data_IF_062689090262
#
_entry.id   IF_062689090262
#
_cell.length_a   1.000
_cell.length_b   1.000
_cell.length_c   1.000
_cell.angle_alpha   90.00
_cell.angle_beta   90.00
_cell.angle_gamma   90.00
#
_symmetry.space_group_name_H-M   'P 1'
#
loop_
_entity.id
_entity.type
_entity.pdbx_description
1 polymer ?
#
# COMPACT_ATOMS: atom_id res chain seq x y z
N UNK A 1 -14.94 -31.88 10.32
CA UNK A 1 -16.17 -30.62 9.58
C UNK A 1 -15.58 -29.45 8.49
N UNK A 2 -15.59 -29.43 6.99
CA UNK A 2 -14.49 -28.69 6.38
C UNK A 2 -15.73 -27.48 6.40
N UNK A 3 -14.73 -26.40 6.50
CA UNK A 3 -15.11 -24.75 6.91
C UNK A 3 -14.61 -24.38 5.60
N UNK A 4 -15.52 -24.13 4.61
CA UNK A 4 -14.75 -23.50 3.31
C UNK A 4 -14.17 -22.03 4.22
N UNK A 5 -12.78 -21.76 3.78
CA UNK A 5 -12.39 -20.64 3.71
C UNK A 5 -12.87 -19.49 3.16
N UNK A 6 -12.95 -18.49 4.27
CA UNK A 6 -13.38 -17.21 3.58
C UNK A 6 -12.18 -16.11 3.68
N UNK A 7 -12.58 -14.46 3.03
CA UNK A 7 -11.87 -13.77 2.74
C UNK A 7 -10.67 -13.34 3.65
N UNK A 8 -10.95 -14.15 4.75
CA UNK A 8 -10.05 -13.09 5.64
C UNK A 8 -9.63 -14.08 6.47
N UNK A 9 -9.90 -15.79 6.21
CA UNK A 9 -8.92 -16.64 6.51
C UNK A 9 -7.46 -16.79 5.45
N UNK A 10 -7.60 -16.53 4.04
CA UNK A 10 -7.70 -16.44 2.62
C UNK A 10 -6.16 -15.37 2.60
N UNK A 11 -6.44 -14.08 3.52
CA UNK A 11 -5.39 -12.85 3.82
C UNK A 11 -4.91 -13.24 4.69
N UNK A 12 -5.10 -14.12 6.31
CA UNK A 12 -4.19 -14.41 7.36
C UNK A 12 -3.13 -15.18 6.41
N UNK A 13 -3.69 -16.58 5.81
CA UNK A 13 -2.51 -17.21 5.27
C UNK A 13 -1.65 -16.35 4.11
N UNK A 14 -2.07 -15.61 3.20
CA UNK A 14 -1.21 -14.48 2.70
C UNK A 14 -0.11 -13.34 3.65
N UNK A 15 -0.60 -13.16 4.77
CA UNK A 15 -0.12 -12.41 5.80
C UNK A 15 0.77 -13.32 6.52
N UNK A 16 0.42 -14.57 6.68
CA UNK A 16 1.92 -15.33 7.15
C UNK A 16 3.10 -16.14 5.66
N UNK A 17 2.52 -15.90 4.71
CA UNK A 17 3.41 -16.45 3.69
C UNK A 17 4.00 -15.17 3.25
N UNK A 18 4.15 -13.55 3.59
CA UNK A 18 4.69 -12.88 3.72
C UNK A 18 6.11 -12.91 4.76
N UNK A 19 5.62 -13.50 5.81
CA UNK A 19 7.00 -13.63 7.19
C UNK A 19 7.68 -15.18 6.34
N UNK A 20 7.51 -16.25 5.75
CA UNK A 20 8.11 -17.55 5.61
C UNK A 20 8.96 -17.39 4.43
N UNK A 21 7.91 -16.22 2.95
CA UNK A 21 8.73 -16.29 1.68
C UNK A 21 8.30 -17.20 1.28
N UNK A 22 7.43 -18.07 1.35
CA UNK A 22 7.25 -18.58 0.50
C UNK A 22 5.67 -18.36 -0.58
N UNK A 23 6.29 -17.97 -1.64
CA UNK A 23 5.86 -17.36 -2.64
C UNK A 23 4.59 -18.08 -3.55
N UNK A 24 4.60 -19.45 -3.61
CA UNK A 24 3.60 -20.06 -4.11
C UNK A 24 2.23 -20.47 -3.50
N UNK A 25 2.43 -20.23 -1.84
CA UNK A 25 1.13 -20.43 -0.94
C UNK A 25 0.89 -18.73 -1.20
N UNK A 26 1.43 -17.75 -1.01
CA UNK A 26 1.33 -16.31 -1.40
C UNK A 26 0.46 -16.34 -2.63
N UNK A 27 1.05 -16.58 -3.75
CA UNK A 27 0.00 -16.50 -4.78
C UNK A 27 -0.88 -17.12 -4.95
N UNK A 28 -1.57 -18.58 -4.30
CA UNK A 28 -2.77 -19.09 -3.82
C UNK A 28 -3.49 -17.93 -3.29
N UNK A 29 -2.88 -17.64 -2.36
CA UNK A 29 -3.76 -17.25 -1.09
C UNK A 29 -3.93 -15.97 -1.52
N UNK A 30 -3.43 -15.13 -1.87
CA UNK A 30 -3.66 -13.80 -2.56
C UNK A 30 -4.75 -13.77 -3.74
N UNK A 31 -4.83 -14.56 -4.42
CA UNK A 31 -5.76 -14.80 -6.02
C UNK A 31 -6.96 -15.26 -5.41
N UNK A 32 -7.20 -15.99 -4.17
CA UNK A 32 -8.41 -16.81 -3.63
C UNK A 32 -8.93 -15.73 -2.46
N UNK A 33 -8.18 -14.96 -1.91
CA UNK A 33 -8.84 -13.54 -1.15
C UNK A 33 -8.86 -12.26 -2.51
N UNK A 34 -8.32 -11.82 -3.41
CA UNK A 34 -8.95 -10.97 -4.64
C UNK A 34 -10.12 -11.81 -5.64
N UNK A 35 -10.35 -13.27 -5.16
CA UNK A 35 -11.59 -13.81 -6.18
C UNK A 35 -13.16 -13.54 -5.16
N UNK A 36 -12.67 -13.47 -3.85
CA UNK A 36 -13.84 -13.11 -2.95
C UNK A 36 -14.61 -12.20 -2.40
N UNK A 37 -12.81 -10.69 -2.49
CA UNK A 37 -13.39 -9.66 -2.18
C UNK A 37 -12.43 -8.38 -3.22
N UNK A 38 -12.19 -8.22 -4.10
CA UNK A 38 -11.59 -7.57 -4.69
C UNK A 38 -11.72 -6.67 -4.79
N UNK A 39 -12.18 -5.98 -3.71
CA UNK A 39 -12.19 -4.56 -3.65
C UNK A 39 -11.11 -4.21 -1.99
N UNK A 40 -10.71 -5.39 -1.54
CA UNK A 40 -9.46 -5.17 -0.37
C UNK A 40 -8.31 -4.67 -1.05
N UNK A 41 -8.44 -3.51 -0.68
CA UNK A 41 -6.52 -2.82 -1.06
C UNK A 41 -5.87 -3.23 -0.55
N UNK A 42 -5.47 -3.95 0.99
CA UNK A 42 -4.82 -4.58 1.53
C UNK A 42 -4.15 -6.12 0.78
N UNK A 43 -5.43 -6.79 0.17
CA UNK A 43 -4.50 -7.94 -0.26
C UNK A 43 -3.94 -7.52 -1.53
N UNK A 44 -3.85 -6.76 -2.31
CA UNK A 44 -3.00 -6.20 -3.62
C UNK A 44 -1.87 -5.67 -3.10
N UNK A 45 -1.61 -4.76 -1.60
CA UNK A 45 -0.32 -4.69 -1.26
C UNK A 45 0.49 -5.61 -0.71
N UNK A 46 0.02 -6.55 0.18
CA UNK A 46 -0.04 -7.70 0.61
C UNK A 46 0.79 -8.46 -0.95
N UNK A 47 0.44 -8.63 -1.83
CA UNK A 47 0.88 -9.41 -3.10
C UNK A 47 1.73 -8.75 -3.44
N UNK A 48 1.70 -7.18 -3.58
CA UNK A 48 2.52 -6.31 -4.48
C UNK A 48 3.92 -6.39 -3.73
N UNK A 49 4.02 -6.92 -2.59
CA UNK A 49 5.30 -6.61 -1.28
C UNK A 49 5.89 -7.77 -1.59
N UNK A 50 4.72 -9.17 -1.72
CA UNK A 50 5.38 -11.05 -2.57
C UNK A 50 6.69 -10.33 -3.15
N UNK A 51 5.56 -9.94 -4.70
CA UNK A 51 6.63 -10.21 -5.59
C UNK A 51 7.60 -8.91 -5.75
N UNK A 52 7.62 -8.12 -4.78
CA UNK A 52 8.76 -7.39 -5.06
C UNK A 52 9.74 -7.77 -4.15
N UNK A 53 9.50 -8.09 -2.81
CA UNK A 53 10.63 -9.26 -2.35
C UNK A 53 11.48 -9.93 -2.86
N UNK A 54 10.52 -10.78 -3.73
CA UNK A 54 10.82 -12.07 -4.57
C UNK A 54 11.73 -11.47 -5.80
N UNK A 55 11.96 -10.16 -5.75
CA UNK A 55 12.56 -10.12 -7.04
C UNK A 55 11.99 -9.94 -8.48
N UNK A 56 10.23 -9.74 -8.36
CA UNK A 56 9.48 -10.01 -9.53
C UNK A 56 8.85 -8.22 -9.59
N UNK A 57 9.33 -7.24 -9.77
CA UNK A 57 9.16 -6.30 -10.13
C UNK A 57 8.52 -6.24 -11.30
N UNK A 58 8.32 -6.82 -12.05
CA UNK A 58 7.13 -6.99 -13.35
C UNK A 58 6.15 -7.11 -13.09
N UNK A 59 5.79 -7.94 -11.31
CA UNK A 59 4.66 -9.09 -11.43
C UNK A 59 4.18 -7.76 -10.61
N UNK A 60 5.03 -7.12 -9.48
CA UNK A 60 4.57 -6.27 -8.37
C UNK A 60 3.37 -4.97 -9.21
N UNK A 61 4.29 -4.57 -9.89
CA UNK A 61 3.79 -2.86 -10.88
C UNK A 61 2.36 -3.99 -11.46
N UNK A 62 2.18 -5.00 -11.88
CA UNK A 62 0.71 -5.63 -12.90
C UNK A 62 -0.05 -5.79 -11.27
N UNK A 63 0.33 -6.16 -10.01
CA UNK A 63 -0.88 -6.18 -9.57
C UNK A 63 -0.88 -4.79 -8.83
N UNK A 64 0.17 -3.70 -8.82
CA UNK A 64 -0.16 -2.55 -8.39
C UNK A 64 -1.42 -2.13 -9.56
N UNK A 65 -1.51 -2.10 -11.18
CA UNK A 65 -2.42 -1.72 -12.15
C UNK A 65 -3.69 -2.49 -11.74
N UNK A 66 -3.74 -3.41 -11.53
CA UNK A 66 -5.25 -4.47 -11.10
C UNK A 66 -5.88 -3.31 -9.82
N UNK A 67 -4.45 -2.95 -8.44
CA UNK A 67 -5.24 -2.56 -7.70
C UNK A 67 -5.64 -1.16 -8.21
N UNK A 68 -5.20 -0.24 -9.24
CA UNK A 68 -5.88 0.82 -9.52
C UNK A 68 -7.14 1.10 -10.30
N UNK A 69 -7.60 -0.50 -10.88
CA UNK A 69 -8.74 -0.62 -11.40
C UNK A 69 -10.03 -1.04 -10.84
N UNK A 70 -9.73 -1.87 -9.57
CA UNK A 70 -10.64 -2.45 -8.61
C UNK A 70 -10.85 -1.33 -7.28
N UNK A 71 -9.87 -0.64 -6.99
CA UNK A 71 -9.67 -0.06 -5.89
C UNK A 71 -9.94 1.25 -5.70
N UNK A 72 -11.14 1.89 -5.49
CA UNK A 72 -11.12 2.91 -5.36
C UNK A 72 -10.20 3.62 -3.73
N UNK A 73 -9.25 4.38 -4.17
CA UNK A 73 -8.48 4.73 -2.85
C UNK A 73 -9.53 5.51 -2.59
N UNK A 74 -9.76 5.92 -1.31
CA UNK A 74 -10.19 6.86 -0.68
C UNK A 74 -9.07 8.28 -0.50
N UNK A 75 -9.51 9.51 -0.90
CA UNK A 75 -8.41 10.57 -0.30
C UNK A 75 -7.79 11.15 0.44
N UNK A 76 -6.50 10.61 1.24
CA UNK A 76 -5.95 10.78 2.41
C UNK A 76 -5.88 12.06 3.11
N UNK A 77 -6.19 12.54 3.79
CA UNK A 77 -5.98 14.33 4.16
C UNK A 77 -5.30 14.52 5.77
N UNK A 78 -4.50 15.16 5.06
CA UNK A 78 -3.57 15.21 6.50
C UNK A 78 -2.81 16.93 6.46
N UNK A 79 -3.01 17.51 7.90
CA UNK A 79 -2.44 18.80 7.60
C UNK A 79 -1.19 18.89 8.61
N UNK A 80 -0.78 20.42 8.38
CA UNK A 80 0.54 20.88 9.65
C UNK A 80 0.22 22.49 9.52
N UNK A 81 0.75 22.39 11.35
CA UNK A 81 0.02 24.01 11.48
C UNK A 81 2.01 24.47 11.88
N UNK A 82 2.36 25.57 10.93
CA UNK A 82 2.93 26.51 11.02
C UNK A 82 2.80 27.88 11.56
N UNK A 83 3.22 28.51 12.59
CA UNK A 83 2.85 29.91 12.71
C UNK A 83 1.31 30.26 13.28
N UNK A 84 0.76 29.14 13.58
CA UNK A 84 -0.71 29.39 13.90
C UNK A 84 -1.03 29.01 12.55
N UNK A 85 -1.21 28.64 11.19
CA UNK A 85 -1.91 28.41 10.07
C UNK A 85 -1.41 27.04 9.33
N UNK A 86 -3.12 26.45 9.48
CA UNK A 86 -3.24 25.05 9.63
C UNK A 86 -3.25 25.32 7.65
N UNK A 87 -1.65 23.91 7.20
CA UNK A 87 -2.00 23.73 6.31
C UNK A 87 -2.28 22.74 5.57
N UNK A 88 -3.40 22.12 5.08
CA UNK A 88 -3.69 20.97 4.31
C UNK A 88 -3.27 19.95 3.18
N UNK A 89 -3.72 19.25 3.52
CA UNK A 89 -2.88 18.26 2.49
C UNK A 89 -4.00 16.99 1.94
N UNK A 90 -4.12 16.81 0.28
CA UNK A 90 -4.66 15.89 -0.30
C UNK A 90 -4.08 14.71 -1.04
N UNK A 91 -3.83 13.58 -0.47
CA UNK A 91 -3.38 12.35 -1.13
C UNK A 91 -3.88 11.92 -2.48
N UNK A 92 -4.18 12.94 -3.36
CA UNK A 92 -4.96 12.58 -4.51
C UNK A 92 -4.21 12.49 -5.46
N UNK A 93 -3.04 12.58 -5.37
CA UNK A 93 -1.99 12.67 -6.83
C UNK A 93 -0.66 12.79 -6.08
N UNK A 94 0.35 11.99 -6.48
CA UNK A 94 1.75 12.94 -5.75
C UNK A 94 2.52 14.08 -6.88
N UNK A 95 1.57 14.75 -7.74
CA UNK A 95 2.22 15.81 -8.65
C UNK A 95 1.86 16.89 -7.64
N UNK A 96 1.02 17.23 -6.70
CA UNK A 96 0.69 18.75 -5.68
C UNK A 96 2.15 18.99 -4.95
N UNK A 97 3.18 18.28 -5.07
CA UNK A 97 4.03 18.58 -3.68
C UNK A 97 5.19 19.58 -4.68
N UNK A 98 4.98 20.04 -5.67
CA UNK A 98 5.89 20.97 -6.53
C UNK A 98 5.80 22.38 -6.26
N UNK A 99 4.78 22.78 -5.64
CA UNK A 99 3.86 24.17 -5.64
C UNK A 99 4.05 24.85 -4.12
N UNK A 100 4.99 24.24 -2.89
CA UNK A 100 4.55 24.21 -1.62
C UNK A 100 5.67 25.49 -1.23
N UNK A 101 5.69 26.48 -0.06
CA UNK A 101 6.55 27.45 0.32
C UNK A 101 7.22 26.48 0.67
N UNK A 102 8.86 27.42 0.48
CA UNK A 102 9.85 26.64 1.82
C UNK A 102 9.80 25.96 2.57
N UNK A 103 9.17 26.75 3.95
CA UNK A 103 8.54 26.62 5.18
C UNK A 103 7.99 24.74 5.36
N UNK A 104 6.93 25.29 4.68
CA UNK A 104 5.98 23.64 4.66
C UNK A 104 6.93 22.83 3.93
N UNK A 105 7.72 22.73 2.97
CA UNK A 105 8.83 21.99 2.77
C UNK A 105 10.12 21.54 3.45
N UNK A 106 10.18 22.13 4.42
CA UNK A 106 11.20 22.21 5.59
C UNK A 106 10.77 20.97 6.90
N UNK A 107 9.48 21.41 7.14
CA UNK A 107 8.45 20.53 7.60
C UNK A 107 8.78 19.33 7.34
N UNK A 108 8.51 19.22 6.10
CA UNK A 108 7.76 17.78 6.08
C UNK A 108 9.02 17.05 5.87
N UNK A 109 9.88 17.81 5.34
CA UNK A 109 11.11 17.30 4.84
C UNK A 109 11.84 16.30 6.05
N UNK A 110 11.97 17.21 7.31
CA UNK A 110 12.47 17.06 8.69
C UNK A 110 11.27 15.75 9.38
N UNK A 111 9.99 15.80 8.99
CA UNK A 111 9.94 14.49 9.67
C UNK A 111 9.41 13.22 8.93
N UNK A 112 10.01 13.55 7.44
CA UNK A 112 9.73 12.49 6.75
C UNK A 112 10.54 11.29 7.06
N UNK A 113 11.44 11.43 7.48
CA UNK A 113 13.18 10.57 8.22
C UNK A 113 12.42 9.69 9.00
N UNK A 114 11.62 9.35 10.14
CA UNK A 114 11.48 8.30 10.64
C UNK A 114 10.27 7.58 9.90
N UNK A 115 9.87 7.43 8.38
CA UNK A 115 9.53 6.56 7.48
C UNK A 115 10.49 5.61 6.33
N UNK A 116 11.77 5.64 6.90
CA UNK A 116 13.07 5.29 5.99
C UNK A 116 13.04 3.85 7.17
N UNK A 117 12.86 2.60 6.55
CA UNK A 117 12.83 1.31 5.28
C UNK A 117 11.36 0.59 5.11
N UNK A 118 10.50 0.85 5.98
CA UNK A 118 9.28 -0.13 5.90
C UNK A 118 8.07 0.41 4.57
N UNK A 119 8.12 1.71 4.39
CA UNK A 119 6.81 2.28 3.67
C UNK A 119 7.55 3.13 2.47
N UNK A 120 8.95 2.89 2.37
CA UNK A 120 8.90 3.74 0.43
C UNK A 120 8.71 2.67 -0.72
N UNK A 121 7.65 1.14 -0.41
CA UNK A 121 7.43 0.49 -1.16
C UNK A 121 6.07 1.57 -1.53
N UNK A 122 5.33 2.16 -0.96
CA UNK A 122 3.53 2.42 -1.20
C UNK A 122 3.48 3.40 -1.89
N UNK A 123 4.97 4.45 -2.11
CA UNK A 123 4.66 5.66 -2.86
C UNK A 123 5.05 5.93 -4.30
N UNK A 124 5.92 5.36 -4.81
CA UNK A 124 6.98 4.99 -5.88
C UNK A 124 5.96 3.91 -6.87
#
# INVERSE_FOLDING_TARGET
MPITPDAVIWRSLLSASLVNGNLGVAEMAGQKAIELQPDDDGVYAMLHNVYWAAGRSGDALKVRKMASQKVCKKPAFTWVEINGIAHGFLAEHAASIRHWPVEVQSVVRQDTWQLNDEFSLFLT
#
